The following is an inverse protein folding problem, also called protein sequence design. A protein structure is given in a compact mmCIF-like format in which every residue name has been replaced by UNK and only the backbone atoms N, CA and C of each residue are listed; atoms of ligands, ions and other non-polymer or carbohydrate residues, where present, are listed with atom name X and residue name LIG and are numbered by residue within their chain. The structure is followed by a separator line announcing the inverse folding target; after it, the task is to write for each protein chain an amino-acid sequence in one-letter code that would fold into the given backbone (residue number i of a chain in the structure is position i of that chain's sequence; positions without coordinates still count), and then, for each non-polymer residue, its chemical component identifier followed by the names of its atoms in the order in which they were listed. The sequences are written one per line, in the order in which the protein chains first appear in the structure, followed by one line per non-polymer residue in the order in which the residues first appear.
data_IF_605017603996
#
_entry.id   IF_605017603996
#
_cell.length_a   1.000
_cell.length_b   1.000
_cell.length_c   1.000
_cell.angle_alpha   90.00
_cell.angle_beta   90.00
_cell.angle_gamma   90.00
#
_symmetry.space_group_name_H-M   'P 1'
#
loop_
_entity.id
_entity.type
_entity.pdbx_description
1 polymer ?
#
# COMPACT_ATOMS: atom_id res chain seq x y z
N UNK A 1 -2.91 13.03 -14.02
CA UNK A 1 -4.11 12.68 -13.04
C UNK A 1 -4.12 11.86 -11.77
N UNK A 2 -3.92 12.42 -10.87
CA UNK A 2 -3.79 12.19 -8.88
C UNK A 2 -4.30 10.18 -9.11
N UNK A 3 -3.51 9.81 -8.19
CA UNK A 3 -3.56 8.74 -8.03
C UNK A 3 -2.77 7.68 -9.21
N UNK A 4 -2.29 7.94 -9.81
CA UNK A 4 -1.11 7.49 -11.21
C UNK A 4 -0.14 7.19 -11.23
N UNK A 5 0.74 6.84 -9.92
CA UNK A 5 1.82 6.65 -10.45
C UNK A 5 2.96 7.53 -9.86
N UNK A 6 2.52 9.20 -9.47
CA UNK A 6 3.21 9.92 -8.96
C UNK A 6 4.25 9.67 -7.69
N UNK A 7 5.23 9.90 -7.73
CA UNK A 7 5.70 9.82 -6.40
C UNK A 7 5.83 11.27 -5.50
N UNK A 8 5.86 10.88 -4.18
CA UNK A 8 6.20 12.11 -3.23
C UNK A 8 6.96 12.12 -2.57
N UNK A 9 7.43 12.76 -2.00
CA UNK A 9 8.24 12.46 -0.98
C UNK A 9 7.82 13.54 0.37
N UNK A 10 7.55 12.68 1.03
CA UNK A 10 6.91 12.82 2.13
C UNK A 10 8.16 12.51 3.49
N UNK A 11 7.74 13.55 4.63
CA UNK A 11 8.26 13.49 6.04
C UNK A 11 7.28 13.28 7.01
N UNK A 12 7.28 11.64 7.54
CA UNK A 12 6.21 10.85 8.12
C UNK A 12 6.61 10.99 9.65
N UNK A 13 6.46 11.60 10.65
CA UNK A 13 6.96 11.32 12.09
C UNK A 13 8.75 11.49 11.88
N UNK A 14 9.02 12.44 11.24
CA UNK A 14 10.77 12.74 11.35
C UNK A 14 11.05 11.70 10.27
N UNK A 15 10.48 10.96 9.51
CA UNK A 15 10.86 9.60 8.72
C UNK A 15 10.72 10.53 7.40
N UNK A 16 11.85 10.32 6.63
CA UNK A 16 11.69 11.01 5.15
C UNK A 16 11.45 9.42 4.21
N UNK A 17 10.37 9.40 3.71
CA UNK A 17 9.74 8.13 2.39
C UNK A 17 9.40 8.69 1.47
N UNK A 18 9.86 7.58 0.28
CA UNK A 18 9.06 7.97 -1.03
C UNK A 18 7.45 7.23 -1.33
N UNK A 19 6.85 7.96 -1.46
CA UNK A 19 5.24 7.70 -1.68
C UNK A 19 4.89 7.32 -3.27
N UNK A 20 4.63 6.29 -3.75
CA UNK A 20 3.66 6.12 -4.89
C UNK A 20 2.58 6.24 -4.87
N UNK A 21 1.77 7.10 -5.56
CA UNK A 21 0.32 7.33 -5.04
C UNK A 21 -0.35 6.37 -6.67
N UNK A 22 -1.13 5.13 -6.21
CA UNK A 22 -1.86 4.70 -7.23
C UNK A 22 -3.20 4.18 -6.64
N UNK A 23 -3.95 4.98 -6.00
CA UNK A 23 -5.19 4.89 -5.04
C UNK A 23 -6.33 4.84 -5.61
N UNK A 24 -6.39 5.29 -6.73
CA UNK A 24 -7.54 5.60 -7.67
C UNK A 24 -8.11 3.92 -8.60
N UNK A 25 -7.81 3.27 -8.52
CA UNK A 25 -8.19 1.70 -9.16
C UNK A 25 -7.39 0.59 -8.62
N UNK A 26 -7.89 -0.63 -8.29
CA UNK A 26 -6.94 -2.44 -8.29
C UNK A 26 -7.34 -3.07 -8.92
N UNK A 27 -6.89 -3.81 -9.92
CA UNK A 27 -7.30 -5.02 -10.43
C UNK A 27 -6.13 -5.91 -10.38
N UNK A 28 -6.33 -7.59 -10.64
CA UNK A 28 -4.68 -8.20 -10.20
C UNK A 28 -3.98 -7.68 -11.50
N UNK A 29 -4.42 -7.76 -12.48
CA UNK A 29 -3.08 -6.92 -13.81
C UNK A 29 -2.65 -6.02 -13.15
N UNK A 30 -3.16 -4.39 -12.77
CA UNK A 30 -2.58 -3.24 -12.74
C UNK A 30 -2.16 -3.53 -11.13
N UNK A 31 -2.17 -4.27 -10.26
CA UNK A 31 -1.67 -4.75 -9.12
C UNK A 31 -0.26 -5.57 -9.25
N UNK A 32 -0.21 -6.58 -10.51
CA UNK A 32 1.30 -6.74 -10.39
C UNK A 32 1.81 -6.40 -11.14
N UNK A 33 1.69 -5.22 -11.61
CA UNK A 33 2.44 -4.37 -12.45
C UNK A 33 2.69 -3.09 -11.70
N UNK A 34 2.00 -2.50 -11.01
CA UNK A 34 2.51 -1.90 -9.69
C UNK A 34 3.28 -2.63 -8.73
N UNK A 35 3.29 -3.54 -8.29
CA UNK A 35 4.32 -4.54 -7.77
C UNK A 35 5.83 -4.53 -7.95
N UNK A 36 5.54 -5.31 -9.56
CA UNK A 36 6.91 -5.16 -10.21
C UNK A 36 7.37 -3.94 -10.78
N UNK A 37 7.06 -2.22 -10.54
CA UNK A 37 7.59 -1.22 -10.52
C UNK A 37 8.37 -0.90 -9.46
N UNK A 38 8.11 -1.30 -8.41
CA UNK A 38 8.34 -1.11 -7.10
C UNK A 38 10.29 -1.52 -7.02
N UNK A 39 9.80 -3.17 -7.75
CA UNK A 39 11.58 -3.40 -7.75
C UNK A 39 12.22 -2.36 -9.33
N UNK A 40 11.57 -2.28 -9.81
CA UNK A 40 12.36 -1.52 -10.90
C UNK A 40 12.88 -0.03 -10.60
N UNK A 41 12.31 1.01 -9.74
CA UNK A 41 12.23 2.31 -9.78
C UNK A 41 13.82 1.89 -8.59
N UNK A 42 13.54 0.80 -7.74
CA UNK A 42 14.28 0.47 -6.61
C UNK A 42 15.43 -0.44 -7.04
N UNK A 43 15.82 -0.59 -8.25
CA UNK A 43 16.33 -1.83 -8.88
C UNK A 43 17.78 -1.76 -8.66
N UNK A 44 18.57 -0.84 -6.99
CA UNK A 44 19.86 -1.21 -6.82
C UNK A 44 19.25 -1.81 -5.25
N UNK A 45 18.17 -2.40 -5.45
CA UNK A 45 17.35 -3.08 -3.70
C UNK A 45 17.57 -2.62 -2.65
N UNK A 46 17.91 -0.95 -2.27
CA UNK A 46 18.44 -0.38 -1.20
C UNK A 46 17.51 0.59 -0.45
N UNK A 47 16.39 0.21 -0.63
CA UNK A 47 14.85 0.27 0.14
C UNK A 47 14.40 -0.67 0.47
N UNK A 48 13.60 -0.52 1.76
CA UNK A 48 12.13 -1.20 1.89
C UNK A 48 11.13 -1.28 1.41
N UNK A 49 10.49 -1.83 1.01
CA UNK A 49 9.19 -1.73 -0.06
C UNK A 49 8.07 -2.20 1.04
N UNK A 50 7.63 -1.21 0.82
CA UNK A 50 5.87 -1.20 1.55
C UNK A 50 4.75 -1.37 0.91
N UNK A 51 4.05 -1.98 0.94
CA UNK A 51 2.45 -1.82 0.23
C UNK A 51 1.76 -1.61 0.86
N UNK A 52 0.56 -0.51 0.81
CA UNK A 52 -0.57 -0.60 1.83
C UNK A 52 -1.40 -0.62 0.64
N UNK A 53 -2.70 -1.30 1.03
CA UNK A 53 -3.55 -1.65 -0.16
C UNK A 53 -4.73 -2.33 -0.08
N UNK A 54 -5.73 -1.68 -0.59
CA UNK A 54 -7.17 -1.70 -0.05
C UNK A 54 -7.54 -2.65 -0.89
N UNK A 55 -8.98 -3.00 -0.94
CA UNK A 55 -9.45 -4.10 -1.29
C UNK A 55 -9.73 -3.76 -3.20
N UNK A 56 -9.57 -5.08 -3.71
CA UNK A 56 -10.10 -4.91 -5.02
C UNK A 56 -11.20 -5.00 -5.31
N UNK A 57 -12.44 -3.91 -5.73
CA UNK A 57 -13.86 -4.08 -5.97
C UNK A 57 -13.98 -4.56 -6.83
N UNK A 58 -14.79 -4.53 -7.32
CA UNK A 58 -15.95 -5.39 -8.46
C UNK A 58 -15.45 -6.58 -9.41
N UNK A 59 -14.85 -7.78 -8.16
CA UNK A 59 -14.82 -8.56 -8.99
C UNK A 59 -15.50 -10.01 -8.97
N UNK A 60 -16.62 -9.47 -8.00
CA UNK A 60 -18.24 -10.34 -7.99
C UNK A 60 -17.75 -11.39 -6.64
N UNK A 61 -18.09 -12.73 -7.27
CA UNK A 61 -17.84 -14.17 -6.88
C UNK A 61 -16.50 -14.92 -7.12
N UNK A 62 -15.44 -13.84 -7.81
CA UNK A 62 -14.21 -14.16 -8.09
C UNK A 62 -12.65 -13.56 -7.13
N UNK A 63 -14.34 -12.16 -6.15
CA UNK A 63 -13.26 -11.82 -5.59
C UNK A 63 -11.93 -12.51 -4.25
N UNK A 64 -12.74 -13.18 -3.66
CA UNK A 64 -11.25 -14.11 -2.80
C UNK A 64 -10.46 -14.59 -3.84
N UNK A 65 -10.80 -15.25 -4.78
CA UNK A 65 -9.35 -16.37 -5.74
C UNK A 65 -8.95 -15.61 -6.06
N UNK A 66 -9.42 -14.37 -6.59
CA UNK A 66 -8.00 -13.23 -7.02
C UNK A 66 -7.50 -12.33 -5.59
N UNK A 67 -7.85 -11.80 -5.09
CA UNK A 67 -6.95 -12.02 -3.73
C UNK A 67 -6.48 -12.90 -3.39
N UNK A 68 -6.28 -13.92 -3.11
CA UNK A 68 -5.91 -14.86 -2.58
C UNK A 68 -4.60 -15.25 -4.12
N UNK A 69 -5.04 -14.91 -5.23
CA UNK A 69 -3.81 -14.94 -6.31
C UNK A 69 -2.75 -13.98 -6.31
N UNK A 70 -2.93 -12.33 -5.78
CA UNK A 70 -2.16 -11.41 -5.50
C UNK A 70 -1.34 -11.77 -4.00
N UNK A 71 -2.04 -12.09 -2.93
CA UNK A 71 -1.25 -12.75 -2.07
C UNK A 71 0.44 -13.45 -2.44
N UNK A 72 -0.11 -14.93 -3.36
CA UNK A 72 0.92 -15.61 -3.74
C UNK A 72 1.66 -14.98 -4.52
N UNK A 73 1.40 -14.29 -5.41
CA UNK A 73 2.45 -12.81 -6.52
C UNK A 73 3.56 -11.97 -5.27
N UNK A 74 2.28 -11.48 -3.95
CA UNK A 74 3.38 -10.67 -3.01
C UNK A 74 4.54 -11.38 -2.26
N UNK A 75 4.07 -12.65 -1.89
CA UNK A 75 4.80 -13.75 -1.41
C UNK A 75 6.46 -13.71 -2.18
N UNK A 76 6.83 -13.67 -3.01
CA UNK A 76 7.20 -14.30 -4.63
C UNK A 76 8.02 -12.72 -4.84
N UNK A 77 7.41 -11.63 -4.58
CA UNK A 77 7.95 -10.29 -4.62
C UNK A 77 8.92 -9.94 -4.01
N UNK A 78 9.36 -8.46 -3.86
CA UNK A 78 10.86 -7.58 -3.34
C UNK A 78 9.74 -6.78 -1.88
N UNK A 79 8.76 -7.17 -2.38
CA UNK A 79 7.43 -6.27 -1.25
C UNK A 79 7.72 -7.31 -0.04
N UNK A 80 8.52 -6.13 1.04
CA UNK A 80 8.72 -6.37 2.43
C UNK A 80 7.33 -6.43 3.37
N UNK A 81 6.94 -5.42 3.98
CA UNK A 81 5.59 -5.59 4.49
C UNK A 81 4.56 -5.23 3.86
N UNK A 82 3.41 -5.46 4.40
CA UNK A 82 1.76 -4.84 3.59
C UNK A 82 0.70 -4.72 4.74
N UNK A 83 0.94 -3.56 4.15
CA UNK A 83 -0.47 -3.05 5.01
C UNK A 83 -2.34 -3.29 4.64
N UNK A 84 -3.19 -3.96 4.68
CA UNK A 84 -4.11 -4.08 3.96
C UNK A 84 -5.35 -3.37 5.00
N UNK A 85 -6.15 -2.60 4.45
CA UNK A 85 -7.63 -1.84 4.54
C UNK A 85 -9.17 -2.84 3.69
N UNK A 86 -9.94 -3.04 4.22
CA UNK A 86 -10.55 -3.45 4.00
C UNK A 86 -11.27 -4.88 4.43
N UNK A 87 -12.66 -5.73 4.06
CA UNK A 87 -13.25 -6.56 4.70
C UNK A 87 -12.58 -7.98 3.02
N UNK A 88 -12.57 -7.12 2.27
CA UNK A 88 -12.49 -7.92 1.14
C UNK A 88 -10.94 -9.22 1.45
N UNK A 89 -9.91 -8.02 1.49
CA UNK A 89 -8.58 -7.98 1.21
C UNK A 89 -8.23 -8.76 2.11
N UNK A 90 -8.85 -9.42 2.98
CA UNK A 90 -8.86 -10.51 4.24
C UNK A 90 -8.09 -11.33 3.65
N UNK A 91 -8.84 -11.96 2.63
CA UNK A 91 -8.36 -13.25 1.91
C UNK A 91 -6.91 -13.51 1.63
N UNK A 92 -6.38 -12.22 1.16
CA UNK A 92 -5.07 -12.07 0.62
C UNK A 92 -4.02 -11.83 2.09
N UNK A 93 -4.53 -11.55 3.22
CA UNK A 93 -3.90 -10.79 4.24
C UNK A 93 -4.13 -11.95 4.57
N UNK A 94 -4.32 -13.01 5.11
CA UNK A 94 -4.22 -14.58 5.56
C UNK A 94 -3.61 -15.20 5.15
N UNK A 95 -3.09 -14.95 3.14
CA UNK A 95 -2.44 -15.95 2.66
C UNK A 95 -0.96 -15.35 2.32
N UNK A 96 -0.43 -14.20 3.31
CA UNK A 96 1.01 -13.30 3.38
C UNK A 96 1.90 -14.22 4.04
N UNK A 97 3.07 -14.39 4.08
CA UNK A 97 3.62 -15.52 4.74
C UNK A 97 3.74 -13.95 5.52
N UNK A 98 4.00 -14.91 7.46
CA UNK A 98 4.12 -14.16 8.32
C UNK A 98 5.17 -12.34 8.34
N UNK A 99 5.79 -12.54 7.98
CA UNK A 99 7.29 -11.99 7.70
C UNK A 99 6.83 -10.47 6.71
N UNK A 100 6.03 -11.01 6.20
CA UNK A 100 5.55 -9.55 4.77
C UNK A 100 3.93 -8.98 5.86
N UNK A 101 3.79 -9.19 6.39
CA UNK A 101 2.50 -8.72 7.16
C UNK A 101 2.85 -7.80 8.10
N UNK A 102 2.14 -6.56 7.29
CA UNK A 102 2.35 -5.44 8.26
C UNK A 102 1.09 -4.91 9.63
N UNK A 103 0.04 -5.04 8.67
CA UNK A 103 -0.88 -4.25 9.71
C UNK A 103 -2.29 -4.94 8.69
N UNK A 104 -3.23 -5.19 9.52
CA UNK A 104 -4.36 -5.39 8.59
C UNK A 104 -5.70 -4.97 9.77
N UNK A 105 -6.62 -4.34 8.75
CA UNK A 105 -8.03 -3.23 9.50
C UNK A 105 -8.90 -2.69 8.57
N UNK A 106 -10.12 -2.84 9.06
CA UNK A 106 -11.44 -2.43 8.41
C UNK A 106 -11.64 -1.03 8.53
N UNK A 107 -10.79 -0.71 9.54
CA UNK A 107 -10.72 1.03 10.11
C UNK A 107 -9.35 1.51 9.55
N UNK A 108 -9.78 2.80 9.08
CA UNK A 108 -8.54 3.56 8.28
C UNK A 108 -7.40 3.86 9.34
N UNK A 109 -8.29 4.29 10.61
CA UNK A 109 -7.82 5.20 11.72
C UNK A 109 -6.70 4.62 11.67
N UNK A 110 -7.22 3.31 12.62
CA UNK A 110 -6.23 2.12 12.51
C UNK A 110 -5.00 1.96 12.19
N UNK A 111 -5.67 1.71 10.92
CA UNK A 111 -4.58 1.51 9.78
C UNK A 111 -3.64 2.24 9.73
N UNK A 112 -3.78 3.42 9.53
CA UNK A 112 -3.14 4.87 9.85
C UNK A 112 -1.85 4.59 11.02
N UNK A 113 -2.53 4.86 11.54
CA UNK A 113 -1.67 4.56 13.02
C UNK A 113 -0.28 3.34 13.06
N UNK A 114 -1.18 2.20 12.49
CA UNK A 114 0.20 1.47 12.67
C UNK A 114 0.99 1.38 11.80
N UNK A 115 0.94 1.97 10.64
CA UNK A 115 1.26 2.19 9.43
C UNK A 115 2.81 3.28 9.66
N UNK A 116 2.00 4.31 10.28
CA UNK A 116 2.88 5.43 10.91
C UNK A 116 4.17 4.96 11.87
N UNK A 117 3.50 4.07 12.58
CA UNK A 117 4.61 3.54 13.70
C UNK A 117 5.65 3.24 13.15
N UNK A 118 5.44 2.06 12.40
CA UNK A 118 5.88 0.69 11.55
C UNK A 118 7.22 1.52 10.27
N UNK A 119 6.69 2.38 9.83
CA UNK A 119 7.41 3.73 8.54
C UNK A 119 9.15 3.80 9.17
N UNK A 120 9.82 3.80 8.05
CA UNK A 120 11.34 3.80 8.72
C UNK A 120 12.15 4.57 7.42
N UNK A 121 12.88 5.65 8.09
CA UNK A 121 13.54 6.16 7.23
C UNK A 121 13.93 5.63 5.61
N UNK A 122 13.36 6.27 4.76
CA UNK A 122 14.02 5.90 3.38
C UNK A 122 12.91 4.85 2.76
N UNK A 123 11.97 4.46 3.42
CA UNK A 123 10.99 3.99 3.05
C UNK A 123 10.35 4.18 1.70
N UNK A 124 10.17 2.97 0.55
CA UNK A 124 9.49 3.14 -0.60
C UNK A 124 8.32 2.34 -0.37
N UNK A 125 7.22 3.30 -0.61
CA UNK A 125 5.59 3.23 -0.47
C UNK A 125 4.94 3.03 -1.17
N UNK A 126 4.25 1.92 -1.67
CA UNK A 126 2.99 2.04 -2.79
C UNK A 126 2.26 2.04 -2.30
N UNK A 127 0.93 3.01 -2.71
CA UNK A 127 -0.49 3.10 -2.10
C UNK A 127 -1.22 2.28 -3.02
N UNK A 128 -2.03 1.68 -3.14
CA UNK A 128 -2.92 1.08 -4.43
C UNK A 128 -4.55 0.83 -3.78
N UNK A 129 -5.17 0.73 -4.46
CA UNK A 129 -6.81 -0.08 -4.22
C UNK A 129 -7.61 0.73 -5.20
N UNK A 130 -8.93 -0.13 -4.94
CA UNK A 130 -10.20 0.47 -6.20
C UNK A 130 -10.40 2.15 -5.10
N UNK A 131 -10.50 2.63 -6.11
CA UNK A 131 -11.34 4.03 -5.30
C UNK A 131 -12.17 4.20 -4.27
N UNK A 132 -13.28 3.25 -4.06
CA UNK A 132 -14.33 3.00 -2.67
C UNK A 132 -13.35 2.53 -1.76
N UNK A 133 -12.51 1.72 -1.89
CA UNK A 133 -12.07 0.78 -0.95
C UNK A 133 -11.36 1.42 0.59
N UNK A 134 -11.28 2.87 0.74
CA UNK A 134 -10.54 3.43 1.49
C UNK A 134 -9.35 3.76 1.62
N UNK A 135 -8.58 3.44 0.37
CA UNK A 135 -7.42 3.48 0.46
C UNK A 135 -6.83 5.19 0.31
N UNK A 136 -7.68 5.87 -0.33
CA UNK A 136 -7.51 7.12 -0.57
C UNK A 136 -7.82 8.13 0.67
N UNK A 137 -8.34 7.53 1.99
CA UNK A 137 -8.82 7.71 3.25
C UNK A 137 -6.94 7.75 3.32
N UNK A 138 -6.31 6.80 3.39
CA UNK A 138 -4.72 6.93 3.77
C UNK A 138 -3.95 7.52 3.26
N UNK A 139 -3.96 7.64 1.82
CA UNK A 139 -3.26 8.43 0.93
C UNK A 139 -3.22 10.16 1.29
N UNK A 140 -4.84 10.67 1.83
CA UNK A 140 -4.79 11.91 2.24
C UNK A 140 -4.50 12.16 3.54
N UNK A 141 -4.31 11.05 4.55
CA UNK A 141 -4.01 11.33 5.66
C UNK A 141 -2.70 11.68 5.76
N UNK A 142 -1.74 10.74 5.14
CA UNK A 142 -0.07 11.01 4.92
C UNK A 142 0.12 12.75 4.45
N UNK A 143 -0.53 13.18 3.54
CA UNK A 143 -0.81 13.63 2.79
C UNK A 143 -0.73 15.45 3.76
N UNK A 144 -1.78 15.41 4.39
CA UNK A 144 -2.24 15.76 5.43
C UNK A 144 -1.34 16.35 6.15
N UNK A 145 -0.60 15.11 7.05
CA UNK A 145 0.79 15.54 8.02
C UNK A 145 1.63 16.38 7.09
N UNK A 146 2.55 16.18 6.18
CA UNK A 146 3.10 16.98 5.11
C UNK A 146 2.87 18.26 5.05
N UNK A 147 1.38 18.39 5.01
CA UNK A 147 0.61 20.01 4.72
C UNK A 147 1.03 20.56 6.42
N UNK A 148 0.45 19.96 7.38
CA UNK A 148 0.70 20.49 9.12
C UNK A 148 2.28 20.76 8.70
N UNK A 149 2.56 19.87 8.77
CA UNK A 149 4.25 19.81 8.83
C UNK A 149 5.27 21.24 8.10
N UNK A 150 4.65 21.90 7.11
CA UNK A 150 5.33 22.64 6.24
C UNK A 150 4.90 23.97 6.60
N UNK A 151 3.46 23.96 7.70
CA UNK A 151 2.47 25.29 8.08
C UNK A 151 2.91 25.55 9.79
N UNK A 152 3.43 24.50 10.61
CA UNK A 152 3.76 24.74 11.72
C UNK A 152 5.45 25.51 12.18
#
# INVERSE_FOLDING_TARGET
MDGRGKIHDLSIIGKKIEVIDESYNANPESTKSSINLLSEIDFLKSKRKILVFGDMLELGNFSKEMHIEIASFINESDVDLVFCIGSEIKNLWDNLILSKRGYHSIDPEILISSLKNKLKENDLVLIKGSSKSGIKIIFNALMEEQLNRNIA
#
